data_IF_408639282885
#
_entry.id   IF_408639282885
#
_cell.length_a   1.000
_cell.length_b   1.000
_cell.length_c   1.000
_cell.angle_alpha   90.00
_cell.angle_beta   90.00
_cell.angle_gamma   90.00
#
_symmetry.space_group_name_H-M   'P 1'
#
loop_
_entity.id
_entity.type
_entity.pdbx_description
1 polymer ?
#
# COMPACT_ATOMS: atom_id res chain seq x y z
N UNK A 1 -4.95 -15.73 -5.56
CA UNK A 1 -3.59 -15.86 -5.06
C UNK A 1 -3.15 -17.06 -4.80
N UNK A 2 -1.98 -17.58 -5.21
CA UNK A 2 -1.15 -18.92 -5.23
C UNK A 2 -1.15 -19.05 -3.73
N UNK A 3 -0.90 -20.54 -3.55
CA UNK A 3 0.01 -21.27 -2.51
C UNK A 3 0.95 -21.18 -1.68
N UNK A 4 2.18 -20.43 -2.87
CA UNK A 4 3.23 -19.72 -3.07
C UNK A 4 3.73 -18.61 -2.64
N UNK A 5 2.46 -17.78 -2.89
CA UNK A 5 2.25 -16.21 -2.77
C UNK A 5 1.72 -15.75 -1.08
N UNK A 6 1.23 -16.94 -0.98
CA UNK A 6 0.78 -17.10 0.67
C UNK A 6 1.78 -17.22 1.09
N UNK A 7 2.48 -18.14 1.37
CA UNK A 7 3.56 -18.78 2.14
C UNK A 7 4.43 -17.62 2.08
N UNK A 8 5.27 -16.92 0.61
CA UNK A 8 6.00 -16.34 0.78
C UNK A 8 5.82 -14.80 1.45
N UNK A 9 4.51 -14.58 1.34
CA UNK A 9 4.27 -13.29 1.87
C UNK A 9 3.99 -13.37 3.44
N UNK A 10 3.66 -14.67 4.18
CA UNK A 10 3.47 -15.01 5.50
C UNK A 10 5.09 -15.23 6.14
N UNK A 11 6.01 -15.82 5.35
CA UNK A 11 7.29 -15.79 5.84
C UNK A 11 7.83 -14.21 5.72
N UNK A 12 7.53 -13.49 4.58
CA UNK A 12 8.34 -12.18 4.66
C UNK A 12 7.60 -11.22 6.05
N UNK A 13 6.65 -11.74 6.11
CA UNK A 13 5.63 -11.03 7.54
C UNK A 13 6.69 -11.37 8.91
N UNK A 14 6.86 -12.50 9.06
CA UNK A 14 7.55 -13.60 9.93
C UNK A 14 8.84 -13.21 9.96
N UNK A 15 9.66 -12.69 9.17
CA UNK A 15 10.79 -12.33 9.04
C UNK A 15 10.74 -11.09 10.00
N UNK A 16 10.51 -10.37 9.24
CA UNK A 16 10.34 -8.63 9.93
C UNK A 16 9.94 -8.93 10.66
N UNK A 17 8.46 -9.38 12.03
CA UNK A 17 8.32 -9.77 12.93
C UNK A 17 9.08 -10.21 13.62
N UNK A 18 9.63 -11.19 13.59
CA UNK A 18 10.75 -12.17 14.52
C UNK A 18 12.01 -10.66 14.58
N UNK A 19 12.12 -9.73 13.32
CA UNK A 19 13.79 -8.84 13.63
C UNK A 19 12.98 -7.65 14.67
N UNK A 20 11.66 -7.38 14.95
CA UNK A 20 11.08 -6.85 15.48
C UNK A 20 10.87 -5.53 15.02
N UNK A 21 11.04 -5.10 13.23
CA UNK A 21 10.56 -4.31 13.09
C UNK A 21 9.19 -3.76 12.51
N UNK A 22 8.05 -4.36 13.26
CA UNK A 22 7.01 -3.64 13.15
C UNK A 22 6.58 -3.14 14.71
N UNK A 23 6.19 -2.31 14.83
CA UNK A 23 5.60 -1.55 15.58
C UNK A 23 3.59 -1.52 15.72
N UNK A 24 3.19 -2.55 17.00
CA UNK A 24 1.96 -2.56 17.51
C UNK A 24 1.56 -1.27 17.70
N UNK A 25 -0.36 -0.83 17.11
CA UNK A 25 -0.79 -0.21 18.11
C UNK A 25 -2.14 -0.66 17.93
N UNK A 26 -3.15 -0.01 18.78
CA UNK A 26 -3.95 0.07 19.36
C UNK A 26 -5.01 1.24 18.40
N UNK A 27 -5.73 1.11 17.56
CA UNK A 27 -6.28 2.11 17.44
C UNK A 27 -7.89 2.16 17.46
N UNK A 28 -8.84 3.19 17.21
CA UNK A 28 -10.60 3.32 17.17
C UNK A 28 -10.41 3.11 15.69
N UNK A 29 -11.18 2.41 15.08
CA UNK A 29 -11.71 2.31 13.87
C UNK A 29 -13.29 1.93 13.47
N UNK A 30 -13.96 2.15 12.78
CA UNK A 30 -15.83 2.15 12.30
C UNK A 30 -15.63 0.96 12.19
N UNK A 31 -16.49 -0.15 12.91
CA UNK A 31 -17.42 -0.82 13.02
C UNK A 31 -18.88 -0.64 12.57
N UNK A 32 -18.99 -1.35 11.44
CA UNK A 32 -20.47 -1.77 10.64
C UNK A 32 -20.96 -2.94 11.57
N UNK A 33 -21.93 -2.53 12.28
CA UNK A 33 -22.46 -3.74 13.50
C UNK A 33 -23.64 -4.46 13.05
N UNK A 34 -24.07 -3.95 11.91
CA UNK A 34 -25.31 -4.98 10.96
C UNK A 34 -24.39 -6.02 9.92
N UNK A 35 -23.78 -5.08 9.29
CA UNK A 35 -22.40 -6.26 8.49
C UNK A 35 -21.36 -7.15 9.41
N UNK A 36 -21.09 -6.43 10.72
CA UNK A 36 -20.46 -7.60 11.58
C UNK A 36 -19.12 -7.36 11.07
N UNK A 37 -18.76 -6.35 10.81
CA UNK A 37 -17.10 -6.26 10.32
C UNK A 37 -16.57 -4.23 10.48
N UNK A 38 -15.19 -4.71 10.56
CA UNK A 38 -14.41 -3.36 10.54
C UNK A 38 -14.83 -2.46 9.40
N UNK A 39 -15.01 -1.15 8.88
CA UNK A 39 -15.00 -0.16 7.74
C UNK A 39 -13.28 -0.30 7.09
N UNK A 40 -13.04 -0.66 5.96
CA UNK A 40 -11.97 0.32 5.22
C UNK A 40 -12.41 1.26 4.51
N UNK A 41 -11.43 2.26 4.73
CA UNK A 41 -11.61 3.94 4.08
C UNK A 41 -12.30 3.86 2.98
N UNK A 42 -12.60 2.85 1.82
CA UNK A 42 -13.61 3.21 0.38
C UNK A 42 -15.14 2.61 1.11
N UNK A 43 -15.03 1.68 2.42
CA UNK A 43 -16.53 1.07 2.85
C UNK A 43 -17.13 2.31 3.93
N UNK A 44 -16.91 2.97 3.87
CA UNK A 44 -17.44 4.48 4.92
C UNK A 44 -17.47 5.82 3.85
N UNK A 45 -18.58 6.37 3.57
CA UNK A 45 -19.56 7.41 2.73
C UNK A 45 -19.97 8.37 3.84
N UNK A 46 -19.55 9.79 3.87
CA UNK A 46 -20.25 10.54 4.42
C UNK A 46 -19.95 11.89 3.37
N UNK A 47 -20.28 13.15 4.60
CA UNK A 47 -19.98 14.40 3.92
C UNK A 47 -18.84 15.03 3.86
N UNK A 48 -18.41 15.63 2.88
CA UNK A 48 -16.98 16.12 3.05
C UNK A 48 -17.08 17.60 3.79
N UNK A 49 -15.86 17.44 5.00
CA UNK A 49 -16.28 18.68 5.67
C UNK A 49 -15.48 19.88 4.67
N UNK A 50 -14.95 20.11 3.41
CA UNK A 50 -14.33 21.16 3.05
C UNK A 50 -15.16 21.49 1.83
N UNK A 51 -16.13 20.60 1.47
CA UNK A 51 -16.85 20.75 -0.09
C UNK A 51 -18.53 20.62 0.25
N UNK A 52 -18.93 20.31 1.08
CA UNK A 52 -20.32 19.73 1.27
C UNK A 52 -20.79 18.47 0.46
N UNK A 53 -19.69 17.95 -0.25
CA UNK A 53 -19.99 16.58 -1.10
C UNK A 53 -20.75 15.37 -0.20
N UNK A 54 -22.35 15.04 -0.81
CA UNK A 54 -22.52 14.04 0.60
C UNK A 54 -21.75 12.88 0.26
N UNK A 55 -21.47 12.47 -0.76
CA UNK A 55 -20.73 10.75 -0.99
C UNK A 55 -19.31 11.43 -1.14
N UNK A 56 -18.65 11.86 -0.02
CA UNK A 56 -17.38 11.61 -0.02
C UNK A 56 -16.65 10.05 0.66
N UNK A 57 -16.08 9.85 0.41
CA UNK A 57 -15.08 8.30 0.62
C UNK A 57 -14.10 8.74 2.10
N UNK A 58 -13.90 7.52 2.99
CA UNK A 58 -12.76 7.91 4.01
C UNK A 58 -11.54 7.67 3.44
N UNK A 59 -11.71 8.04 2.46
CA UNK A 59 -9.91 8.22 2.07
C UNK A 59 -9.49 9.55 1.27
N UNK A 60 -10.25 9.89 0.43
CA UNK A 60 -10.68 11.02 -0.76
C UNK A 60 -12.35 11.84 -0.83
N UNK A 61 -12.27 12.95 -1.10
CA UNK A 61 -13.75 13.14 -1.18
C UNK A 61 -13.31 13.76 -2.99
N UNK A 62 -13.73 12.58 -3.52
CA UNK A 62 -14.02 12.48 -4.90
C UNK A 62 -14.48 14.05 -6.30
N UNK A 63 -15.03 15.05 -5.38
CA UNK A 63 -15.76 15.99 -6.09
C UNK A 63 -14.78 17.40 -5.87
N UNK A 64 -14.07 16.81 -4.19
CA UNK A 64 -12.96 18.07 -4.61
C UNK A 64 -11.67 17.51 -4.32
N UNK A 65 -10.97 16.36 -4.25
CA UNK A 65 -9.84 15.78 -4.75
C UNK A 65 -9.01 15.76 -3.32
N UNK A 66 -9.82 16.76 -2.20
CA UNK A 66 -9.20 16.39 -0.89
C UNK A 66 -8.88 15.25 -0.37
N UNK A 67 -7.64 14.80 0.39
CA UNK A 67 -7.57 13.23 0.78
C UNK A 67 -8.23 13.37 2.61
N UNK A 68 -8.59 12.84 3.29
CA UNK A 68 -9.73 12.51 4.15
C UNK A 68 -9.16 11.08 5.19
N UNK A 69 -9.51 11.26 5.72
CA UNK A 69 -9.43 9.91 7.20
C UNK A 69 -10.72 9.85 7.19
N UNK A 70 -11.52 8.77 7.74
CA UNK A 70 -13.02 8.38 8.20
C UNK A 70 -13.36 8.67 9.09
N UNK A 71 -12.65 9.70 9.83
CA UNK A 71 -13.30 10.21 10.78
C UNK A 71 -13.53 11.66 10.85
N UNK A 72 -13.38 12.34 9.44
CA UNK A 72 -12.88 13.61 8.65
C UNK A 72 -14.56 13.63 9.03
N UNK A 73 -14.87 12.66 8.08
CA UNK A 73 -16.42 12.81 7.50
C UNK A 73 -17.41 13.27 8.54
N UNK A 74 -18.37 13.78 7.98
CA UNK A 74 -19.49 14.15 8.72
C UNK A 74 -20.65 13.39 8.30
N UNK A 75 -21.28 12.81 9.03
CA UNK A 75 -22.39 12.07 9.17
C UNK A 75 -21.77 10.47 8.45
N UNK A 76 -20.97 10.01 9.07
CA UNK A 76 -20.77 8.91 8.49
C UNK A 76 -21.14 7.68 8.24
N UNK A 77 -21.32 6.81 7.15
CA UNK A 77 -22.19 5.50 7.14
C UNK A 77 -21.33 4.43 6.40
N UNK A 78 -21.82 3.03 6.40
CA UNK A 78 -21.81 2.23 6.27
C UNK A 78 -22.14 2.15 4.61
N UNK A 79 -21.00 2.17 3.82
CA UNK A 79 -21.36 1.53 2.09
C UNK A 79 -21.74 0.23 2.01
N UNK A 80 -21.52 -0.89 3.22
CA UNK A 80 -22.30 -2.00 2.88
C UNK A 80 -23.27 -2.00 3.24
N UNK A 81 -23.98 -1.56 4.91
CA UNK A 81 -25.24 -2.13 5.06
C UNK A 81 -26.21 -0.37 5.42
N UNK A 82 -25.78 0.51 5.05
CA UNK A 82 -26.09 2.09 5.05
C UNK A 82 -26.32 2.52 6.37
N UNK A 83 -26.31 1.56 7.50
CA UNK A 83 -26.04 2.07 8.57
C UNK A 83 -25.04 2.87 9.45
N UNK A 84 -25.21 3.44 10.73
CA UNK A 84 -23.98 4.42 11.09
C UNK A 84 -23.09 3.91 11.78
N UNK A 85 -21.68 3.48 11.78
CA UNK A 85 -20.96 3.03 12.26
C UNK A 85 -20.80 3.30 13.60
N UNK A 86 -20.17 2.09 14.30
CA UNK A 86 -19.48 2.86 15.90
C UNK A 86 -17.99 2.46 15.97
N UNK A 87 -17.30 3.27 16.77
CA UNK A 87 -16.09 3.15 17.16
C UNK A 87 -15.65 1.46 17.81
N UNK A 88 -14.77 1.15 17.46
CA UNK A 88 -14.30 -0.11 18.07
C UNK A 88 -12.79 -0.06 17.81
N UNK A 89 -12.24 -0.41 19.01
CA UNK A 89 -10.32 -1.16 19.26
C UNK A 89 -10.26 -2.12 18.02
N UNK A 90 -9.15 -1.68 17.69
CA UNK A 90 -8.78 -2.43 16.94
C UNK A 90 -7.15 -2.78 16.96
N UNK A 91 -6.39 -3.52 16.93
CA UNK A 91 -4.43 -3.80 16.80
C UNK A 91 -3.88 -4.10 15.72
N UNK A 92 -3.15 -3.64 15.24
CA UNK A 92 -2.64 -3.32 13.82
C UNK A 92 -1.01 -3.42 14.02
N UNK A 93 -0.12 -3.98 12.69
CA UNK A 93 1.06 -3.63 12.76
C UNK A 93 1.60 -2.92 11.99
N UNK A 94 2.60 -1.92 12.39
CA UNK A 94 3.09 -0.96 11.22
C UNK A 94 4.33 -1.23 10.99
N UNK A 95 4.61 -0.80 9.37
CA UNK A 95 6.14 -0.61 9.15
C UNK A 95 6.72 0.62 9.29
N UNK A 96 7.61 1.06 10.73
CA UNK A 96 7.92 2.33 10.90
C UNK A 96 8.78 2.97 9.27
N UNK A 97 8.26 3.55 8.77
CA UNK A 97 9.01 4.03 7.44
C UNK A 97 9.81 5.35 7.85
N UNK A 98 9.41 6.11 9.16
CA UNK A 98 10.44 6.78 9.72
C UNK A 98 11.62 6.04 9.93
N UNK A 99 11.93 5.13 10.90
CA UNK A 99 12.92 4.60 11.00
C UNK A 99 13.75 4.20 9.45
N UNK A 100 13.24 4.23 8.38
CA UNK A 100 14.04 3.90 7.44
C UNK A 100 14.08 5.23 6.26
N UNK A 101 14.03 6.50 6.96
CA UNK A 101 13.84 7.52 6.34
C UNK A 101 15.48 7.95 5.66
N UNK A 102 16.48 8.05 7.07
CA UNK A 102 17.88 8.48 6.55
C UNK A 102 18.47 7.31 5.29
N UNK A 103 18.01 6.21 5.51
CA UNK A 103 18.50 5.19 4.04
C UNK A 103 17.38 5.50 3.10
N UNK A 104 16.45 5.94 2.65
CA UNK A 104 15.28 6.42 1.52
C UNK A 104 16.32 7.78 1.59
N UNK A 105 16.37 8.62 2.38
CA UNK A 105 16.47 9.57 1.52
C UNK A 105 18.07 9.83 0.90
N UNK A 106 19.37 9.11 1.74
CA UNK A 106 20.43 8.78 1.37
C UNK A 106 20.06 8.07 -0.46
N UNK A 107 20.00 7.00 -0.59
CA UNK A 107 19.44 6.02 -1.57
C UNK A 107 18.91 6.54 -2.56
N UNK A 108 18.11 7.51 -2.13
CA UNK A 108 17.08 8.27 -3.16
C UNK A 108 17.82 9.32 -3.42
N UNK A 109 17.93 10.20 -2.36
CA UNK A 109 18.12 11.85 -3.25
C UNK A 109 19.84 11.98 -3.05
N UNK A 110 20.80 10.91 -3.25
CA UNK A 110 22.21 11.23 -3.07
C UNK A 110 23.05 10.02 -4.25
N UNK A 111 22.38 8.98 -3.85
CA UNK A 111 22.82 7.67 -4.76
C UNK A 111 21.64 7.62 -6.12
N UNK A 112 21.06 8.17 -6.59
CA UNK A 112 20.33 7.84 -7.39
C UNK A 112 19.45 9.56 -8.31
N UNK A 113 20.55 10.34 -8.32
CA UNK A 113 20.07 11.76 -8.70
C UNK A 113 19.20 11.10 -10.20
N UNK A 114 19.86 10.17 -10.33
CA UNK A 114 19.62 10.15 -12.40
C UNK A 114 18.23 10.10 -12.60
N UNK A 115 17.29 9.12 -11.39
CA UNK A 115 16.41 8.77 -11.62
C UNK A 115 14.92 9.74 -12.69
N UNK A 116 14.09 9.20 -13.30
CA UNK A 116 13.56 10.27 -13.52
C UNK A 116 12.99 11.40 -12.71
N UNK A 117 12.71 12.89 -13.34
CA UNK A 117 12.93 14.08 -12.64
C UNK A 117 11.12 14.10 -11.89
N UNK A 118 10.25 13.28 -12.34
CA UNK A 118 8.65 13.01 -12.28
C UNK A 118 8.90 11.62 -10.90
N UNK A 119 9.46 10.80 -10.95
CA UNK A 119 9.77 9.84 -9.48
C UNK A 119 10.96 10.49 -8.49
N UNK A 120 12.19 11.48 -8.57
CA UNK A 120 12.86 11.98 -7.74
C UNK A 120 12.00 12.97 -7.47
N UNK A 121 11.46 13.60 -7.47
CA UNK A 121 10.58 14.87 -7.20
C UNK A 121 9.38 14.29 -6.27
N UNK A 122 8.79 13.55 -6.66
CA UNK A 122 7.83 12.74 -5.65
C UNK A 122 8.09 11.99 -4.70
N UNK A 123 9.37 11.13 -4.62
CA UNK A 123 9.56 11.13 -3.86
C UNK A 123 10.61 12.19 -2.83
N UNK A 124 11.09 13.21 -3.21
CA UNK A 124 11.56 14.31 -2.43
C UNK A 124 10.39 14.59 -1.75
N UNK A 125 9.37 15.10 -2.10
CA UNK A 125 8.15 15.74 -1.78
C UNK A 125 7.43 14.67 -0.46
N UNK A 126 7.85 13.36 -0.56
CA UNK A 126 7.30 12.66 0.57
C UNK A 126 8.05 12.79 1.60
N UNK A 127 9.73 12.60 1.65
CA UNK A 127 10.74 12.46 2.42
C UNK A 127 10.91 14.36 3.24
N UNK A 128 10.64 14.85 2.29
CA UNK A 128 10.67 16.58 2.88
C UNK A 128 8.94 16.50 3.58
N UNK A 129 8.00 15.93 3.72
CA UNK A 129 6.79 16.18 4.27
C UNK A 129 7.44 14.94 5.56
N UNK A 130 7.88 14.71 5.96
CA UNK A 130 8.25 13.36 6.79
C UNK A 130 7.66 12.06 6.53
N UNK A 131 8.08 11.26 6.88
CA UNK A 131 7.46 9.30 6.85
C UNK A 131 7.12 9.18 7.98
N UNK A 132 6.06 8.63 7.74
CA UNK A 132 5.43 8.16 9.38
C UNK A 132 4.73 6.78 9.00
N UNK A 133 5.14 6.03 10.05
CA UNK A 133 4.27 4.07 10.21
C UNK A 133 3.33 3.84 9.30
N UNK A 134 3.20 3.37 8.49
CA UNK A 134 2.08 2.32 8.03
C UNK A 134 1.73 1.35 8.23
N UNK A 135 0.36 1.09 8.40
CA UNK A 135 0.25 -0.17 8.75
C UNK A 135 0.08 -1.06 7.72
N UNK A 136 0.09 -2.41 8.08
CA UNK A 136 0.58 -3.42 7.14
C UNK A 136 -0.42 -4.85 7.17
N UNK A 137 -1.44 -4.67 8.04
CA UNK A 137 -2.65 -5.36 8.45
C UNK A 137 -4.04 -4.59 8.54
N UNK A 138 -5.17 -5.64 8.11
CA UNK A 138 -6.12 -4.57 7.84
C UNK A 138 -7.41 -5.84 8.82
N UNK A 139 -8.36 -5.41 9.36
CA UNK A 139 -9.22 -6.23 9.49
C UNK A 139 -9.80 -6.46 8.54
N UNK A 140 -10.17 -7.81 7.73
CA UNK A 140 -10.91 -8.20 6.51
C UNK A 140 -11.25 -9.91 6.77
N UNK A 141 -12.00 -10.34 5.75
CA UNK A 141 -12.29 -11.46 6.22
C UNK A 141 -11.75 -12.39 4.69
N UNK A 142 -10.96 -11.49 3.32
CA UNK A 142 -10.24 -11.66 2.48
C UNK A 142 -9.05 -11.39 2.52
N UNK A 143 -8.06 -12.59 2.58
CA UNK A 143 -6.51 -12.03 2.34
C UNK A 143 -5.65 -13.20 2.69
N UNK A 144 -4.34 -12.82 3.21
CA UNK A 144 -3.36 -13.60 3.34
C UNK A 144 -3.99 -13.09 4.82
N UNK A 145 -3.68 -14.46 5.99
CA UNK A 145 -3.86 -13.91 7.37
C UNK A 145 -2.32 -13.55 7.92
N UNK A 146 -2.85 -12.85 8.85
CA UNK A 146 -1.48 -12.36 9.35
C UNK A 146 -1.28 -13.65 10.34
N UNK A 147 0.30 -13.82 9.99
CA UNK A 147 0.74 -15.30 10.68
C UNK A 147 1.56 -15.22 11.44
N UNK A 148 0.75 -14.18 13.20
CA UNK A 148 1.09 -14.29 14.32
C UNK A 148 -0.25 -14.72 15.44
N UNK A 149 0.23 -14.36 16.04
CA UNK A 149 -0.14 -15.22 17.89
C UNK A 149 -1.49 -13.63 17.78
N UNK A 150 -2.59 -13.82 18.28
CA UNK A 150 -3.51 -12.49 18.42
C UNK A 150 -3.20 -11.78 17.60
N UNK A 151 -3.71 -12.42 16.11
CA UNK A 151 -4.02 -11.80 14.88
C UNK A 151 -5.00 -12.32 14.24
N UNK A 152 -6.32 -12.60 14.76
CA UNK A 152 -7.15 -13.65 14.66
C UNK A 152 -8.11 -12.30 13.83
N UNK A 153 -8.79 -13.00 12.74
CA UNK A 153 -9.65 -12.01 11.87
C UNK A 153 -9.14 -10.60 10.85
N UNK A 154 -7.43 -11.17 10.95
CA UNK A 154 -6.66 -9.96 10.26
C UNK A 154 -5.92 -10.67 9.38
N UNK A 155 -5.86 -9.95 8.09
CA UNK A 155 -5.24 -9.90 7.06
C UNK A 155 -3.79 -9.25 7.05
N UNK A 156 -3.22 -9.47 5.83
CA UNK A 156 -2.30 -8.96 5.69
C UNK A 156 -2.73 -7.37 4.72
N UNK A 157 -2.36 -6.35 4.49
CA UNK A 157 -2.63 -5.23 3.83
C UNK A 157 -2.18 -5.22 2.38
N UNK A 158 -3.07 -5.24 1.11
CA UNK A 158 -2.55 -5.41 -0.49
C UNK A 158 -1.22 -4.97 -0.40
N UNK A 159 -0.83 -3.54 -0.25
CA UNK A 159 0.04 -2.82 -0.36
C UNK A 159 1.29 -3.38 0.86
N UNK A 160 1.31 -4.32 1.37
CA UNK A 160 2.56 -5.16 1.92
C UNK A 160 2.65 -5.94 0.84
N UNK A 161 1.80 -7.30 0.74
CA UNK A 161 1.61 -8.70 0.10
C UNK A 161 1.65 -8.43 -1.27
N UNK A 162 1.04 -7.28 -2.00
CA UNK A 162 1.58 -7.05 -3.42
C UNK A 162 3.04 -6.85 -4.40
N UNK A 163 3.43 -6.09 -3.90
CA UNK A 163 4.94 -5.94 -4.14
C UNK A 163 5.64 -7.50 -3.79
N UNK A 164 5.08 -8.63 -2.78
CA UNK A 164 6.05 -9.78 -3.04
C UNK A 164 5.66 -10.28 -3.69
N UNK A 165 4.46 -10.29 -4.63
CA UNK A 165 3.84 -11.12 -5.38
C UNK A 165 4.91 -11.16 -6.58
N UNK A 166 5.68 -9.97 -6.92
CA UNK A 166 6.85 -10.34 -8.01
C UNK A 166 7.37 -11.60 -7.64
N UNK A 167 7.93 -11.47 -6.10
CA UNK A 167 9.19 -12.60 -5.78
C UNK A 167 8.66 -13.85 -5.98
N UNK A 168 7.19 -13.86 -5.75
CA UNK A 168 6.55 -15.26 -5.55
C UNK A 168 6.29 -16.09 -6.97
N UNK A 169 5.74 -14.67 -8.17
CA UNK A 169 5.83 -15.11 -9.29
C UNK A 169 7.20 -15.44 -10.09
N UNK A 170 8.33 -14.91 -9.41
CA UNK A 170 9.37 -15.66 -9.55
C UNK A 170 9.86 -16.83 -9.56
N UNK A 171 9.73 -17.47 -7.97
CA UNK A 171 9.64 -18.47 -7.50
C UNK A 171 8.46 -19.57 -8.15
N UNK A 172 7.45 -19.22 -8.94
CA UNK A 172 6.86 -20.12 -8.92
C UNK A 172 7.15 -20.56 -10.67
N UNK A 173 7.84 -19.48 -10.84
CA UNK A 173 8.49 -19.64 -12.62
C UNK A 173 9.86 -20.58 -12.30
N UNK A 174 10.50 -20.35 -11.58
CA UNK A 174 11.94 -20.27 -11.54
C UNK A 174 12.37 -21.32 -10.10
N UNK A 175 11.36 -22.57 -9.58
CA UNK A 175 11.52 -22.59 -8.39
C UNK A 175 13.40 -22.94 -7.51
N UNK A 176 14.21 -23.06 -8.45
CA UNK A 176 15.30 -23.75 -8.35
C UNK A 176 16.58 -22.54 -8.15
N UNK A 177 16.11 -21.69 -9.14
CA UNK A 177 16.73 -20.56 -9.14
C UNK A 177 16.69 -18.94 -9.23
N UNK A 178 15.15 -18.81 -8.26
CA UNK A 178 14.59 -17.60 -7.94
C UNK A 178 15.35 -16.46 -7.38
N UNK A 179 15.97 -17.20 -6.25
CA UNK A 179 16.78 -16.40 -5.37
C UNK A 179 17.94 -15.55 -5.99
N UNK A 180 18.74 -16.07 -7.08
CA UNK A 180 19.55 -15.12 -7.69
C UNK A 180 18.87 -13.90 -8.50
N UNK A 181 17.79 -14.57 -9.00
CA UNK A 181 17.18 -13.22 -9.31
C UNK A 181 17.45 -12.08 -8.41
N UNK A 182 16.40 -12.41 -7.33
CA UNK A 182 16.38 -11.48 -6.30
C UNK A 182 17.38 -11.08 -4.86
N UNK A 183 18.13 -12.09 -4.90
CA UNK A 183 19.30 -11.80 -3.70
C UNK A 183 20.94 -11.71 -4.56
N UNK A 184 21.23 -12.20 -5.28
CA UNK A 184 22.23 -12.17 -6.48
C UNK A 184 22.92 -10.56 -6.24
N UNK A 185 24.07 -9.99 -5.98
CA UNK A 185 24.31 -8.32 -5.79
C UNK A 185 24.72 -8.23 -7.40
N UNK A 186 25.17 -8.93 -8.16
CA UNK A 186 25.40 -9.06 -9.36
C UNK A 186 23.49 -8.81 -10.79
N UNK A 187 22.67 -9.10 -10.03
CA UNK A 187 21.15 -8.90 -10.53
C UNK A 187 21.11 -7.51 -10.29
N UNK A 188 20.42 -7.29 -11.63
CA UNK A 188 19.78 -5.54 -11.35
C UNK A 188 18.05 -5.56 -11.44
N UNK A 189 18.06 -5.10 -10.47
CA UNK A 189 16.48 -5.28 -10.70
C UNK A 189 16.09 -3.48 -10.94
N UNK A 190 14.72 -3.74 -11.94
CA UNK A 190 14.42 -2.08 -12.42
C UNK A 190 12.77 -2.34 -12.88
N UNK A 191 11.79 -1.66 -11.99
CA UNK A 191 10.44 -1.59 -11.79
C UNK A 191 9.72 -0.63 -12.94
N UNK A 192 9.45 -0.72 -13.89
CA UNK A 192 8.48 -0.11 -15.31
C UNK A 192 7.22 -0.20 -14.36
N UNK A 193 6.47 1.35 -14.03
CA UNK A 193 5.11 1.12 -13.07
C UNK A 193 4.69 2.51 -13.78
N UNK A 194 3.40 2.87 -13.48
CA UNK A 194 2.81 3.93 -13.43
C UNK A 194 2.83 5.13 -12.13
N UNK A 195 2.82 6.06 -12.09
CA UNK A 195 3.11 7.31 -11.37
C UNK A 195 2.51 7.30 -10.34
N UNK A 196 1.54 6.71 -10.27
CA UNK A 196 0.38 6.16 -8.73
C UNK A 196 1.34 5.10 -8.19
N UNK A 197 1.98 4.45 -8.44
CA UNK A 197 2.65 3.36 -7.43
C UNK A 197 4.69 3.63 -7.05
N UNK A 198 4.81 4.65 -7.43
CA UNK A 198 5.95 5.71 -7.33
C UNK A 198 6.48 5.28 -5.44
N UNK A 199 5.35 5.81 -4.74
CA UNK A 199 5.28 5.55 -3.49
C UNK A 199 5.88 4.26 -2.93
N UNK A 200 5.05 3.40 -3.36
CA UNK A 200 5.09 2.12 -2.97
C UNK A 200 6.14 1.03 -3.63
N UNK A 201 7.14 1.78 -4.70
CA UNK A 201 8.39 0.82 -5.35
C UNK A 201 9.29 1.63 -4.78
N UNK A 202 9.09 2.96 -4.38
CA UNK A 202 10.28 3.49 -4.07
C UNK A 202 10.77 4.14 -2.58
N UNK A 203 10.02 3.98 -1.75
CA UNK A 203 9.67 4.41 -0.70
C UNK A 203 9.44 2.79 0.48
N UNK A 204 7.90 2.10 0.04
CA UNK A 204 7.39 1.06 1.20
C UNK A 204 8.61 -0.02 0.95
N UNK A 205 8.09 -0.67 -0.68
CA UNK A 205 8.99 -2.02 -0.87
C UNK A 205 10.25 -2.02 -0.49
N UNK A 206 10.91 -0.86 -0.61
CA UNK A 206 12.29 -0.73 -0.81
C UNK A 206 13.15 -0.59 1.40
N UNK A 207 11.99 -0.13 1.47
CA UNK A 207 11.68 -0.50 2.86
C UNK A 207 11.98 -2.00 3.75
N UNK A 208 10.97 -2.47 2.71
CA UNK A 208 10.58 -3.78 3.51
C UNK A 208 11.90 -5.18 3.07
N UNK A 209 12.21 -4.76 1.92
CA UNK A 209 13.08 -5.25 1.29
C UNK A 209 14.88 -4.75 1.76
N UNK A 210 14.93 -3.66 2.67
CA UNK A 210 15.61 -3.31 3.22
C UNK A 210 15.76 -3.73 4.59
N UNK A 211 14.99 -3.94 5.24
CA UNK A 211 14.15 -4.53 6.78
C UNK A 211 14.86 -5.92 6.54
N UNK A 212 14.21 -6.85 5.44
CA UNK A 212 14.21 -8.29 5.44
C UNK A 212 15.86 -8.21 5.38
N UNK A 213 16.77 -7.48 4.30
CA UNK A 213 17.67 -7.60 4.55
C UNK A 213 18.56 -8.40 3.53
N UNK A 214 17.95 -9.69 3.15
CA UNK A 214 18.84 -10.29 1.89
C UNK A 214 18.57 -10.06 0.26
N UNK A 215 17.44 -9.33 0.12
CA UNK A 215 17.14 -9.22 -1.50
C UNK A 215 17.64 -7.80 -1.74
N UNK A 216 17.99 -7.70 -2.94
CA UNK A 216 18.41 -6.61 -3.98
C UNK A 216 17.16 -5.22 -3.80
N UNK A 217 17.73 -4.22 -3.93
CA UNK A 217 17.05 -3.09 -4.04
C UNK A 217 16.94 -2.78 -5.91
N UNK A 218 15.70 -2.02 -6.00
CA UNK A 218 15.82 -1.32 -7.47
C UNK A 218 16.98 -0.44 -7.71
N UNK A 219 17.80 -0.46 -9.02
CA UNK A 219 18.40 0.59 -9.32
C UNK A 219 18.04 1.58 -10.42
N UNK A 220 16.24 1.32 -10.57
CA UNK A 220 15.89 2.26 -11.38
C UNK A 220 14.23 1.70 -11.17
N UNK A 221 13.75 3.22 -10.98
CA UNK A 221 12.11 2.87 -11.18
C UNK A 221 11.38 4.14 -11.95
N UNK A 222 11.42 3.76 -13.22
CA UNK A 222 11.05 4.39 -14.64
C UNK A 222 9.45 4.28 -14.20
N UNK A 223 8.72 5.46 -13.98
CA UNK A 223 7.46 5.64 -13.87
C UNK A 223 6.77 6.22 -15.16
N UNK A 224 5.83 5.76 -15.80
CA UNK A 224 4.38 6.83 -16.80
C UNK A 224 4.18 7.68 -16.31
N UNK A 225 3.97 8.67 -16.62
CA UNK A 225 2.42 9.37 -16.51
C UNK A 225 0.94 8.97 -17.10
N UNK A 226 0.04 9.12 -16.57
CA UNK A 226 -1.45 8.55 -16.22
C UNK A 226 -1.79 9.12 -18.19
N UNK A 227 -2.22 8.57 -19.15
CA UNK A 227 -2.88 8.27 -20.19
C UNK A 227 -4.36 8.78 -20.24
N UNK A 228 -4.05 9.68 -21.10
CA UNK A 228 -5.32 10.96 -20.53
C UNK A 228 -6.07 10.90 -22.13
N UNK A 229 -7.54 11.02 -21.46
CA UNK A 229 -8.05 11.49 -23.08
C UNK A 229 -9.13 12.46 -22.60
N UNK A 230 -9.27 13.42 -23.52
CA UNK A 230 -9.32 14.44 -23.83
C UNK A 230 -8.88 15.57 -23.18
N UNK A 231 -7.85 15.39 -21.71
CA UNK A 231 -7.31 15.98 -20.71
C UNK A 231 -7.74 15.29 -19.46
N UNK A 232 -8.62 14.38 -19.14
CA UNK A 232 -8.84 13.68 -18.09
C UNK A 232 -8.41 12.07 -18.05
N UNK A 233 -7.86 11.57 -16.81
CA UNK A 233 -7.54 10.34 -16.81
C UNK A 233 -8.72 9.42 -17.33
N UNK A 234 -8.02 8.54 -18.13
CA UNK A 234 -8.80 6.70 -18.69
C UNK A 234 -9.49 6.69 -17.16
N UNK A 235 -10.29 6.47 -17.34
CA UNK A 235 -11.22 5.14 -16.40
C UNK A 235 -12.28 4.66 -16.58
N UNK A 236 -12.07 3.11 -16.17
CA UNK A 236 -13.06 1.74 -16.60
C UNK A 236 -13.95 1.91 -15.70
N UNK A 237 -14.02 2.47 -14.86
CA UNK A 237 -14.60 2.74 -13.56
C UNK A 237 -15.98 3.73 -13.80
N UNK A 238 -15.26 5.02 -14.54
CA UNK A 238 -16.03 5.87 -15.34
C UNK A 238 -16.43 5.37 -16.43
N UNK A 239 -16.31 4.20 -17.48
CA UNK A 239 -16.44 4.68 -18.66
C UNK A 239 -15.87 5.66 -19.24
N UNK A 240 -14.83 5.77 -19.27
CA UNK A 240 -14.36 6.89 -19.87
C UNK A 240 -12.60 6.63 -20.16
N UNK A 241 -12.74 5.83 -21.24
CA UNK A 241 -11.73 4.99 -21.87
C UNK A 241 -12.23 4.62 -23.63
N UNK A 242 -10.84 4.27 -24.76
CA UNK A 242 -11.25 3.95 -25.81
C UNK A 242 -10.83 1.90 -25.72
N UNK A 243 -12.05 1.17 -25.86
CA UNK A 243 -11.98 0.23 -25.47
C UNK A 243 -11.33 -0.80 -26.62
N UNK A 244 -10.22 -1.43 -26.71
CA UNK A 244 -9.42 -2.20 -27.91
C UNK A 244 -10.24 -2.95 -28.63
N UNK A 245 -11.72 -3.23 -28.43
CA UNK A 245 -12.59 -4.50 -29.29
C UNK A 245 -13.35 -3.29 -30.09
N UNK A 246 -13.80 -2.34 -29.71
CA UNK A 246 -13.88 -0.87 -30.69
C UNK A 246 -13.41 -0.18 -31.21
#
# INVERSE_FOLDING_TARGET
>A
TSATHHQMASDFFRTLYDKGEFIEKTSEQYYDEEAKQFLADRYITGTCPRCGNEKAYGDQCEACGTSLSPTDLIDPKSAISGSKPVMRETKHWYLPLDKWEPFLRKWILEDHKEWKPNVYGQCKSWLDMGLQPRAVSRDLDWGIPVPVEGAEGKVLYVWFDAPIGYISNTKELLPDSWETWWKDPETKMVHFIGKDNIVFHCIVFPSMLKAEGSYNLPENVPANEFLNLEGDKISTSRNWAVWLNE
#
